data_IF_381938882313
#
_entry.id   IF_381938882313
#
_cell.length_a   1.000
_cell.length_b   1.000
_cell.length_c   1.000
_cell.angle_alpha   90.00
_cell.angle_beta   90.00
_cell.angle_gamma   90.00
#
_symmetry.space_group_name_H-M   'P 1'
#
loop_
_entity.id
_entity.type
_entity.pdbx_description
1 polymer ?
#
# COMPACT_ATOMS: atom_id res chain seq x y z
N UNK A 1 5.43 -17.84 -21.17
CA UNK A 1 6.69 -16.93 -20.28
C UNK A 1 5.49 -15.72 -19.52
N UNK A 2 6.13 -15.32 -18.26
CA UNK A 2 5.34 -15.24 -17.30
C UNK A 2 6.51 -13.37 -18.17
N UNK A 3 5.15 -11.57 -18.55
CA UNK A 3 6.33 -11.04 -18.79
C UNK A 3 6.14 -10.09 -16.95
N UNK A 4 7.68 -10.15 -16.74
CA UNK A 4 7.86 -9.30 -15.22
C UNK A 4 8.30 -8.21 -15.53
N UNK A 5 7.30 -7.19 -14.81
CA UNK A 5 7.67 -5.86 -14.80
C UNK A 5 9.02 -5.61 -14.45
N UNK A 6 10.09 -5.98 -14.91
CA UNK A 6 11.62 -5.15 -14.40
C UNK A 6 11.59 -4.04 -14.55
N UNK A 7 12.50 -2.64 -14.49
CA UNK A 7 13.01 -1.86 -14.79
C UNK A 7 13.86 -2.05 -15.49
N UNK A 8 14.33 -1.21 -16.78
CA UNK A 8 15.77 -1.68 -17.84
C UNK A 8 16.76 -1.39 -16.55
N UNK A 9 17.84 -2.15 -17.05
CA UNK A 9 18.95 -1.64 -16.21
C UNK A 9 19.80 -0.68 -16.51
N UNK A 10 19.15 0.21 -17.49
CA UNK A 10 19.84 1.45 -17.90
C UNK A 10 19.22 2.43 -17.18
N UNK A 11 18.34 2.21 -16.66
CA UNK A 11 17.62 3.55 -15.49
C UNK A 11 18.05 3.13 -14.16
N UNK A 12 19.04 2.00 -13.48
CA UNK A 12 19.32 1.56 -12.28
C UNK A 12 20.04 3.07 -11.80
N UNK A 13 19.72 3.55 -10.44
CA UNK A 13 20.42 4.70 -9.68
C UNK A 13 21.97 4.70 -9.39
N UNK A 14 23.06 3.83 -10.31
CA UNK A 14 23.85 3.44 -9.27
C UNK A 14 24.92 4.35 -8.84
N UNK A 15 25.26 5.03 -10.07
CA UNK A 15 26.15 7.05 -9.19
C UNK A 15 25.34 7.40 -8.14
N UNK A 16 23.99 7.43 -8.14
CA UNK A 16 23.54 8.27 -6.88
C UNK A 16 23.82 7.62 -5.82
N UNK A 17 23.44 5.90 -5.93
CA UNK A 17 23.59 5.02 -4.91
C UNK A 17 25.55 5.39 -4.18
N UNK A 18 26.22 5.25 -5.20
CA UNK A 18 27.51 5.14 -4.59
C UNK A 18 27.83 6.75 -4.05
N UNK A 19 27.36 7.89 -4.38
CA UNK A 19 27.53 8.81 -4.05
C UNK A 19 26.79 9.79 -2.80
N UNK A 20 25.25 8.57 -2.34
CA UNK A 20 24.87 8.75 -1.30
C UNK A 20 25.56 7.68 -0.22
N UNK A 21 26.10 6.87 -0.59
CA UNK A 21 26.68 6.05 0.60
C UNK A 21 27.74 6.42 0.80
N UNK A 22 28.69 7.17 0.09
CA UNK A 22 29.93 8.11 0.46
C UNK A 22 29.66 9.36 1.35
N UNK A 23 28.59 10.04 1.19
CA UNK A 23 28.23 10.87 2.19
C UNK A 23 28.29 10.56 3.19
N UNK A 24 27.19 9.17 3.52
CA UNK A 24 26.95 8.73 4.89
C UNK A 24 28.22 8.07 5.42
N UNK A 25 29.19 7.11 4.49
CA UNK A 25 30.00 6.56 4.98
C UNK A 25 31.68 7.13 5.43
N UNK A 26 31.83 8.24 5.01
CA UNK A 26 32.91 8.96 5.21
C UNK A 26 32.68 9.59 6.56
N UNK A 27 31.40 9.95 6.74
CA UNK A 27 31.55 10.57 8.27
C UNK A 27 31.59 9.28 9.67
N UNK A 28 32.26 9.48 10.71
CA UNK A 28 32.32 7.87 11.46
C UNK A 28 30.69 8.65 12.08
N UNK A 29 30.37 9.60 12.41
CA UNK A 29 29.24 10.15 13.38
C UNK A 29 27.97 9.74 12.56
N UNK A 30 27.88 9.91 10.93
CA UNK A 30 26.63 9.59 9.91
C UNK A 30 26.90 8.02 9.68
N UNK A 31 28.15 7.53 9.43
CA UNK A 31 28.10 6.33 9.65
C UNK A 31 27.43 5.17 10.79
N UNK A 32 27.99 5.88 12.46
CA UNK A 32 27.58 5.26 13.53
C UNK A 32 25.69 5.11 13.46
N UNK A 33 24.80 6.43 13.09
CA UNK A 33 23.97 6.17 12.94
C UNK A 33 23.16 5.60 11.97
N UNK A 34 23.75 5.29 10.82
CA UNK A 34 23.13 4.18 9.98
C UNK A 34 23.50 3.04 9.81
N UNK A 35 24.37 2.72 10.73
CA UNK A 35 24.81 1.37 11.11
C UNK A 35 24.64 0.61 12.10
N UNK A 36 23.95 1.11 13.30
CA UNK A 36 23.10 0.70 14.31
C UNK A 36 21.90 0.71 14.27
N UNK A 37 21.04 -0.08 15.39
CA UNK A 37 19.68 -0.14 15.62
C UNK A 37 19.09 1.70 15.63
N UNK A 38 18.11 1.38 14.56
CA UNK A 38 17.47 2.98 14.57
C UNK A 38 16.16 2.69 15.02
N UNK A 39 15.31 3.85 14.71
CA UNK A 39 13.85 4.00 15.20
C UNK A 39 12.99 2.36 14.50
N UNK A 40 12.16 1.69 15.09
CA UNK A 40 11.61 0.51 14.41
C UNK A 40 10.71 1.44 13.00
N UNK A 41 9.97 2.25 13.20
CA UNK A 41 9.38 3.08 12.11
C UNK A 41 10.02 3.66 11.02
N UNK A 42 11.56 3.32 11.37
CA UNK A 42 12.68 4.01 9.97
C UNK A 42 13.30 5.20 10.21
N UNK A 43 14.36 5.24 10.02
CA UNK A 43 15.44 6.57 9.52
C UNK A 43 14.37 7.80 9.54
N UNK A 44 14.46 8.63 10.34
CA UNK A 44 13.82 9.68 10.44
C UNK A 44 13.89 10.34 9.22
N UNK A 45 15.26 10.99 8.41
CA UNK A 45 15.70 11.65 7.45
C UNK A 45 14.94 11.19 6.15
N UNK A 46 15.15 9.42 6.36
CA UNK A 46 14.21 9.31 4.78
C UNK A 46 12.70 9.42 5.14
N UNK A 47 12.11 8.89 6.09
CA UNK A 47 11.02 9.64 6.12
C UNK A 47 10.51 10.63 6.02
N UNK A 48 11.42 11.74 6.38
CA UNK A 48 10.86 12.98 5.88
C UNK A 48 11.07 13.20 5.04
N UNK A 49 12.07 12.91 4.11
CA UNK A 49 12.62 13.12 2.63
C UNK A 49 11.03 12.83 1.49
N UNK A 50 10.88 10.82 1.77
CA UNK A 50 9.57 10.75 1.17
C UNK A 50 8.43 11.44 1.53
N UNK A 51 7.92 11.95 2.57
CA UNK A 51 6.68 12.72 2.96
C UNK A 51 6.97 13.90 1.80
N UNK A 52 7.85 14.24 1.74
CA UNK A 52 8.61 15.89 1.31
C UNK A 52 8.23 15.59 -0.28
N UNK A 53 8.92 14.32 -0.67
CA UNK A 53 8.03 13.89 -1.71
C UNK A 53 6.92 13.72 -2.72
N UNK A 54 6.49 13.23 -1.47
CA UNK A 54 4.94 12.31 -1.86
C UNK A 54 3.99 13.49 -1.89
N UNK A 55 4.53 14.51 -1.08
CA UNK A 55 3.40 16.06 -0.58
C UNK A 55 3.90 16.77 -1.96
N UNK A 56 5.11 16.70 -2.57
CA UNK A 56 5.37 17.42 -4.24
C UNK A 56 4.93 16.84 -5.22
N UNK A 57 4.59 15.39 -4.86
CA UNK A 57 3.96 14.47 -6.39
C UNK A 57 2.80 14.73 -6.37
N UNK A 58 1.83 14.63 -5.45
CA UNK A 58 0.51 14.60 -5.00
C UNK A 58 -0.04 16.01 -5.06
N UNK A 59 0.37 16.87 -5.08
CA UNK A 59 0.32 18.03 -4.04
C UNK A 59 -0.82 17.92 -3.32
N UNK A 60 -0.56 17.15 -2.02
CA UNK A 60 -1.16 16.99 -1.16
C UNK A 60 -0.57 16.46 0.39
N UNK A 61 -0.64 17.82 0.92
CA UNK A 61 0.43 17.74 2.59
C UNK A 61 0.43 16.44 2.86
N UNK A 62 1.52 15.73 3.26
CA UNK A 62 1.86 14.88 3.96
C UNK A 62 3.18 15.16 5.14
N UNK A 63 3.28 14.14 5.73
CA UNK A 63 3.84 14.42 6.84
C UNK A 63 4.75 12.74 7.43
N UNK A 64 5.69 13.11 8.15
CA UNK A 64 6.90 11.82 8.28
C UNK A 64 6.00 10.98 9.01
N UNK A 65 4.99 11.01 9.75
CA UNK A 65 4.21 10.61 11.20
C UNK A 65 3.16 9.46 10.35
N UNK A 66 2.96 9.59 9.25
CA UNK A 66 2.06 8.76 8.06
C UNK A 66 3.11 7.94 7.71
N UNK A 67 4.36 7.91 7.83
CA UNK A 67 5.46 6.40 6.89
C UNK A 67 5.91 6.07 7.99
N UNK A 68 6.06 5.05 7.65
CA UNK A 68 6.68 3.77 7.90
C UNK A 68 7.79 2.81 7.08
N UNK A 69 8.83 2.65 7.28
CA UNK A 69 10.17 2.52 6.83
C UNK A 69 9.71 1.14 6.06
N UNK A 70 9.80 0.51 4.97
CA UNK A 70 9.24 -1.22 5.06
C UNK A 70 10.71 -1.60 4.10
N UNK A 71 11.06 -3.16 4.33
CA UNK A 71 11.39 -3.77 3.09
C UNK A 71 11.08 -4.37 2.26
N UNK A 72 10.13 -3.17 1.62
CA UNK A 72 9.53 -3.50 -0.19
C UNK A 72 7.80 -3.87 -0.10
N UNK A 73 7.39 -3.60 -1.04
CA UNK A 73 6.12 -3.36 -1.27
C UNK A 73 5.31 -5.10 -0.79
N UNK A 74 6.31 -6.00 -0.81
CA UNK A 74 5.90 -8.01 -0.31
C UNK A 74 5.86 -7.75 0.25
N UNK A 75 7.26 -7.78 0.80
CA UNK A 75 6.93 -7.99 2.46
C UNK A 75 6.18 -7.31 3.38
N UNK A 76 6.27 -5.76 3.13
CA UNK A 76 5.28 -4.62 3.64
C UNK A 76 3.65 -5.41 3.61
N UNK A 77 3.07 -6.00 2.50
CA UNK A 77 1.95 -6.68 2.59
C UNK A 77 1.98 -7.46 3.88
N UNK A 78 2.99 -8.24 3.59
CA UNK A 78 2.78 -9.53 4.94
C UNK A 78 2.96 -8.65 6.07
N UNK A 79 3.40 -7.75 6.28
CA UNK A 79 3.69 -7.14 7.97
C UNK A 79 2.23 -6.57 7.77
N UNK A 80 1.70 -5.79 6.87
CA UNK A 80 0.36 -5.27 7.00
C UNK A 80 -0.68 -6.53 7.67
N UNK A 81 -0.69 -7.99 6.85
CA UNK A 81 -1.87 -8.66 7.51
C UNK A 81 -1.32 -9.30 8.69
N UNK A 82 -0.04 -9.25 8.71
CA UNK A 82 0.24 -9.79 10.54
C UNK A 82 -0.24 -8.85 11.68
N UNK A 83 -0.37 -7.42 11.11
CA UNK A 83 -0.42 -6.50 12.13
C UNK A 83 -1.65 -6.55 12.45
N UNK A 84 -2.75 -6.36 11.05
CA UNK A 84 -4.01 -5.55 11.08
C UNK A 84 -5.06 -6.56 10.54
N UNK A 85 -4.69 -8.00 10.53
CA UNK A 85 -5.92 -8.88 10.17
C UNK A 85 -5.82 -9.88 11.26
N UNK A 86 -6.74 -10.96 11.85
CA UNK A 86 -6.82 -12.24 12.12
C UNK A 86 -7.77 -13.08 11.39
N UNK A 87 -6.72 -14.45 11.11
CA UNK A 87 -7.51 -15.03 10.16
C UNK A 87 -8.71 -16.24 10.55
N UNK A 88 -9.10 -15.60 11.85
CA UNK A 88 -10.54 -16.67 11.90
C UNK A 88 -11.64 -15.14 11.88
N UNK A 89 -11.11 -14.11 12.31
CA UNK A 89 -12.26 -13.31 12.73
C UNK A 89 -11.62 -11.87 11.24
N UNK A 90 -10.59 -11.89 10.27
CA UNK A 90 -10.92 -11.20 8.99
C UNK A 90 -11.09 -12.61 8.57
N UNK A 91 -12.57 -11.80 7.30
CA UNK A 91 -13.39 -13.01 6.83
C UNK A 91 -13.04 -13.13 5.47
N UNK A 92 -12.37 -12.08 4.81
CA UNK A 92 -12.63 -12.40 2.93
C UNK A 92 -11.19 -11.38 2.75
N UNK A 93 -10.70 -11.91 1.95
CA UNK A 93 -9.69 -10.84 1.16
C UNK A 93 -10.31 -10.49 -0.51
N UNK A 94 -10.68 -9.87 -0.41
CA UNK A 94 -11.11 -9.08 -2.41
C UNK A 94 -9.88 -8.45 -3.00
N UNK A 95 -9.72 -8.97 -4.08
CA UNK A 95 -9.06 -8.30 -5.07
C UNK A 95 -9.48 -8.27 -6.42
N UNK A 96 -8.85 -6.87 -6.77
CA UNK A 96 -9.37 -7.13 -8.76
C UNK A 96 -9.06 -7.80 -9.39
N UNK A 97 -10.06 -8.78 -10.36
CA UNK A 97 -9.70 -9.50 -11.60
C UNK A 97 -9.73 -9.14 -12.90
N UNK A 98 -8.43 -9.03 -13.53
CA UNK A 98 -6.93 -10.08 -13.56
C UNK A 98 -6.27 -9.03 -12.38
N UNK A 99 -5.06 -9.67 -11.76
CA UNK A 99 -4.70 -8.98 -10.12
C UNK A 99 -3.20 -9.64 -10.47
N UNK A 100 -2.56 -8.91 -9.45
CA UNK A 100 -1.03 -9.52 -9.54
C UNK A 100 -0.89 -10.45 -8.94
N UNK A 101 -1.04 -11.53 -9.21
CA UNK A 101 -0.46 -12.49 -8.81
C UNK A 101 0.51 -12.87 -8.00
N UNK A 102 1.22 -12.15 -7.94
CA UNK A 102 2.12 -12.84 -6.58
C UNK A 102 2.06 -12.13 -5.45
N UNK A 103 1.10 -11.54 -5.19
CA UNK A 103 -0.21 -11.32 -4.34
C UNK A 103 -1.06 -12.08 -3.54
N UNK A 104 -1.31 -13.10 -4.14
CA UNK A 104 -2.02 -14.15 -3.89
C UNK A 104 -1.02 -15.05 -2.78
N UNK A 105 -0.29 -15.54 -2.93
CA UNK A 105 1.04 -16.09 -2.13
C UNK A 105 0.50 -15.95 -0.38
N UNK A 106 0.68 -14.31 -0.58
CA UNK A 106 1.50 -13.38 0.44
C UNK A 106 0.27 -13.91 1.45
N UNK A 107 -1.18 -13.57 1.21
CA UNK A 107 -2.43 -13.89 1.58
C UNK A 107 -2.26 -15.37 2.08
N UNK A 108 -2.18 -16.37 1.32
CA UNK A 108 -2.18 -17.50 1.48
C UNK A 108 -1.29 -18.26 2.91
N UNK A 109 -0.12 -17.44 2.96
CA UNK A 109 1.02 -17.90 4.05
C UNK A 109 0.55 -16.77 5.26
N UNK A 110 -0.59 -15.68 5.07
CA UNK A 110 -0.77 -15.32 6.32
C UNK A 110 -2.44 -15.62 6.60
N UNK A 111 -2.80 -17.01 6.54
CA UNK A 111 -3.92 -18.02 7.16
C UNK A 111 -4.95 -17.18 6.37
N UNK A 112 -5.00 -16.86 4.85
CA UNK A 112 -6.15 -16.72 4.18
C UNK A 112 -6.68 -17.53 3.25
N UNK A 113 -6.09 -18.58 3.12
CA UNK A 113 -5.79 -20.12 2.16
C UNK A 113 -7.31 -19.92 2.42
N UNK A 114 -8.37 -20.53 0.84
CA UNK A 114 -9.89 -19.91 0.95
C UNK A 114 -10.69 -18.95 0.88
N UNK A 115 -9.86 -17.94 1.52
CA UNK A 115 -10.10 -16.76 2.02
C UNK A 115 -10.37 -15.98 0.76
N UNK A 116 -9.86 -16.27 -0.24
CA UNK A 116 -9.23 -14.85 -1.53
C UNK A 116 -10.53 -14.96 -2.41
N UNK A 117 -11.03 -13.99 -2.72
CA UNK A 117 -12.20 -13.97 -3.87
C UNK A 117 -12.04 -12.25 -4.87
N UNK A 118 -11.75 -12.36 -6.61
CA UNK A 118 -11.54 -11.65 -7.37
C UNK A 118 -13.12 -11.00 -7.37
N UNK A 119 -12.41 -9.90 -7.63
CA UNK A 119 -13.74 -8.87 -7.83
C UNK A 119 -13.55 -8.13 -9.34
N UNK A 120 -14.44 -8.91 -10.67
CA UNK A 120 -14.52 -7.91 -11.98
C UNK A 120 -14.03 -6.25 -11.85
N UNK A 121 -13.06 -6.07 -12.57
CA UNK A 121 -12.72 -5.05 -12.81
C UNK A 121 -13.73 -4.25 -14.16
N UNK A 122 -14.00 -3.79 -13.64
CA UNK A 122 -15.02 -2.15 -14.49
C UNK A 122 -14.25 -1.53 -15.71
N UNK A 123 -15.48 -0.82 -16.11
CA UNK A 123 -13.95 0.74 -16.73
C UNK A 123 -13.36 1.38 -15.96
N UNK A 124 -13.83 1.64 -14.86
CA UNK A 124 -13.40 2.80 -13.88
C UNK A 124 -12.86 2.29 -12.81
N UNK A 125 -12.19 0.96 -13.07
CA UNK A 125 -11.68 0.01 -11.72
C UNK A 125 -12.31 -1.06 -11.25
N UNK A 126 -12.14 -1.22 -9.95
CA UNK A 126 -13.34 -1.96 -9.32
C UNK A 126 -14.46 -1.93 -9.53
N UNK A 127 -15.47 -2.86 -9.37
CA UNK A 127 -16.65 -3.24 -9.74
C UNK A 127 -17.33 -3.19 -8.19
N UNK A 128 -17.39 -1.99 -8.21
CA UNK A 128 -18.43 -1.69 -6.50
C UNK A 128 -19.67 -2.07 -6.15
N UNK A 129 -20.45 -2.65 -6.83
CA UNK A 129 -21.75 -3.55 -6.94
C UNK A 129 -21.34 -4.42 -6.56
N UNK A 130 -20.77 -5.19 -7.31
CA UNK A 130 -20.48 -6.84 -7.13
C UNK A 130 -19.64 -6.73 -6.26
N UNK A 131 -18.81 -5.98 -5.55
CA UNK A 131 -17.95 -5.81 -4.44
C UNK A 131 -18.67 -5.53 -2.97
N UNK A 132 -19.84 -4.67 -3.17
CA UNK A 132 -21.22 -4.74 -2.39
C UNK A 132 -21.69 -6.02 -1.76
N UNK A 133 -22.03 -6.29 -2.67
CA UNK A 133 -23.01 -7.86 -2.61
C UNK A 133 -22.12 -8.78 -2.03
N UNK A 134 -21.00 -9.01 -2.30
CA UNK A 134 -19.92 -10.24 -1.66
C UNK A 134 -19.75 -9.65 -0.61
N UNK A 135 -19.37 -8.62 -0.02
CA UNK A 135 -19.53 -8.18 1.40
C UNK A 135 -20.38 -7.97 2.14
N UNK A 136 -21.86 -8.10 1.53
CA UNK A 136 -23.41 -8.15 2.23
C UNK A 136 -23.17 -9.74 2.45
N UNK A 137 -23.05 -10.35 1.58
CA UNK A 137 -23.35 -11.99 1.53
C UNK A 137 -22.29 -12.63 2.45
N UNK A 138 -21.07 -12.17 2.53
CA UNK A 138 -19.77 -12.66 3.71
C UNK A 138 -20.48 -12.22 5.44
N UNK A 139 -20.64 -10.90 5.40
CA UNK A 139 -20.97 -10.55 6.70
C UNK A 139 -22.26 -11.43 7.53
N UNK A 140 -23.55 -11.76 6.40
CA UNK A 140 -24.76 -12.44 7.28
C UNK A 140 -23.82 -13.73 7.55
N UNK A 141 -23.03 -14.77 6.27
CA UNK A 141 -22.20 -15.87 7.38
C UNK A 141 -21.71 -15.27 8.48
N UNK A 142 -20.53 -14.90 8.76
CA UNK A 142 -20.21 -14.07 10.32
C UNK A 142 -21.30 -13.71 10.95
N UNK A 143 -22.49 -13.15 10.96
CA UNK A 143 -23.44 -13.32 11.79
C UNK A 143 -23.67 -14.42 12.48
N UNK A 144 -24.33 -15.13 11.30
CA UNK A 144 -24.97 -16.61 11.57
C UNK A 144 -24.15 -17.62 12.12
N UNK A 145 -22.75 -17.24 12.14
CA UNK A 145 -21.71 -17.80 12.59
C UNK A 145 -21.03 -17.34 14.35
N UNK A 146 -21.67 -16.60 14.49
CA UNK A 146 -21.51 -15.35 15.29
C UNK A 146 -19.74 -15.11 15.64
N UNK A 147 -19.19 -14.88 14.82
CA UNK A 147 -17.68 -14.26 14.35
C UNK A 147 -17.96 -12.82 14.63
N UNK A 148 -17.70 -12.14 15.40
CA UNK A 148 -18.17 -10.55 15.74
C UNK A 148 -17.25 -9.90 16.31
N UNK A 149 -15.92 -10.96 16.75
CA UNK A 149 -14.79 -10.20 17.39
C UNK A 149 -13.16 -10.84 16.72
N UNK A 150 -12.52 -10.56 16.80
CA UNK A 150 -10.94 -11.31 17.31
C UNK A 150 -10.40 -12.27 18.12
N UNK A 151 -10.25 -13.20 17.31
CA UNK A 151 -9.91 -14.68 18.33
C UNK A 151 -8.54 -14.87 18.85
N UNK A 152 -7.73 -14.31 17.86
CA UNK A 152 -6.18 -14.84 18.13
C UNK A 152 -5.33 -13.55 17.85
N UNK A 153 -6.07 -12.48 17.73
CA UNK A 153 -5.17 -11.15 18.04
C UNK A 153 -6.30 -10.15 18.55
N UNK A 154 -6.08 -10.32 19.84
CA UNK A 154 -6.84 -9.02 20.90
C UNK A 154 -5.72 -8.54 21.64
N UNK A 155 -6.65 -7.81 22.68
CA UNK A 155 -5.84 -7.06 23.67
C UNK A 155 -4.76 -5.66 23.27
N UNK A 156 -3.94 -5.27 24.21
CA UNK A 156 -3.14 -3.92 23.50
C UNK A 156 -2.44 -3.99 22.61
N UNK A 157 -1.83 -5.67 21.94
CA UNK A 157 -0.81 -5.46 21.00
C UNK A 157 -1.64 -5.21 19.91
N UNK A 158 -2.95 -5.58 19.92
CA UNK A 158 -3.64 -5.49 18.30
C UNK A 158 -4.58 -4.64 18.65
N UNK A 159 -4.54 -3.47 18.63
CA UNK A 159 -5.25 -2.18 19.12
C UNK A 159 -6.32 -2.15 18.00
N UNK A 160 -5.90 -2.57 16.46
CA UNK A 160 -7.04 -2.75 15.35
C UNK A 160 -6.73 -3.78 14.62
N UNK A 161 -8.24 -4.62 14.21
CA UNK A 161 -8.27 -5.75 13.41
C UNK A 161 -9.62 -5.53 12.61
N UNK A 162 -9.05 -5.68 11.49
CA UNK A 162 -10.25 -5.45 10.30
C UNK A 162 -11.15 -6.55 9.70
N UNK A 163 -12.20 -6.25 9.48
CA UNK A 163 -13.07 -7.53 9.05
C UNK A 163 -12.79 -7.87 7.60
N UNK A 164 -12.59 -7.04 7.27
CA UNK A 164 -12.27 -8.08 5.54
C UNK A 164 -10.85 -6.77 4.88
N UNK A 165 -10.03 -7.40 3.86
CA UNK A 165 -8.74 -6.55 3.28
C UNK A 165 -9.56 -6.33 2.30
N UNK A 166 -8.91 -5.31 1.04
CA UNK A 166 -9.88 -5.00 -0.33
C UNK A 166 -8.19 -4.88 -0.92
N UNK A 167 -7.22 -6.04 -1.62
CA UNK A 167 -6.02 -5.30 -2.20
C UNK A 167 -6.32 -4.92 -3.93
N UNK A 168 -5.79 -3.62 -3.95
CA UNK A 168 -5.74 -2.84 -5.40
C UNK A 168 -4.82 -2.60 -5.82
N UNK A 169 -4.66 -2.08 -7.09
CA UNK A 169 -3.36 -1.75 -7.60
C UNK A 169 -4.22 -0.44 -8.69
N UNK A 170 -4.24 0.80 -7.92
CA UNK A 170 -5.56 1.42 -8.56
C UNK A 170 -4.70 2.32 -9.58
N UNK A 171 -3.60 2.82 -10.10
CA UNK A 171 -3.08 3.29 -11.07
C UNK A 171 -1.93 2.04 -11.70
N UNK A 172 -2.18 2.40 -12.97
CA UNK A 172 -1.62 1.44 -14.31
C UNK A 172 -1.87 -0.15 -13.69
N UNK A 173 -2.81 -0.45 -13.45
CA UNK A 173 -3.38 -1.87 -13.04
C UNK A 173 -2.56 -2.41 -13.22
N UNK A 174 -1.88 -3.42 -13.00
CA UNK A 174 -1.00 -4.69 -13.48
C UNK A 174 -2.54 -5.99 -13.22
N UNK A 175 -2.31 -6.83 -14.36
CA UNK A 175 -2.10 -6.67 -15.17
C UNK A 175 -2.75 -5.66 -16.58
N UNK A 176 -4.06 -5.13 -16.13
CA UNK A 176 -4.96 -4.08 -17.39
C UNK A 176 -4.66 -2.70 -17.65
N UNK A 177 -3.41 -2.38 -17.19
CA UNK A 177 -2.95 -1.23 -17.44
C UNK A 177 -4.09 -0.09 -16.86
N UNK A 178 -5.56 -0.44 -16.40
CA UNK A 178 -6.13 0.79 -15.90
C UNK A 178 -6.04 1.30 -14.94
N UNK A 179 -6.44 2.82 -14.57
CA UNK A 179 -6.29 4.02 -13.66
C UNK A 179 -8.00 3.92 -12.76
N UNK A 180 -7.90 3.78 -12.29
CA UNK A 180 -9.38 4.08 -11.38
C UNK A 180 -9.65 5.48 -10.93
N UNK A 181 -10.61 6.42 -11.86
CA UNK A 181 -10.76 7.72 -11.63
C UNK A 181 -11.08 7.77 -10.02
N UNK A 182 -11.85 8.95 -9.83
CA UNK A 182 -11.12 9.99 -8.46
C UNK A 182 -12.74 9.62 -7.65
N UNK A 183 -13.87 9.18 -8.58
CA UNK A 183 -15.29 9.02 -8.30
C UNK A 183 -15.37 7.87 -7.41
N UNK A 184 -14.94 6.67 -8.70
CA UNK A 184 -14.68 5.34 -8.01
C UNK A 184 -13.67 5.08 -6.91
N UNK A 185 -12.48 6.48 -6.53
CA UNK A 185 -11.59 6.11 -5.56
C UNK A 185 -12.80 5.94 -4.03
N UNK A 186 -13.28 7.68 -4.30
CA UNK A 186 -14.26 7.97 -3.41
C UNK A 186 -15.25 6.23 -2.71
N UNK A 187 -15.89 6.15 -3.79
CA UNK A 187 -16.85 5.01 -3.97
C UNK A 187 -16.34 3.67 -2.98
N UNK A 188 -14.74 3.78 -2.89
CA UNK A 188 -14.55 2.41 -2.49
C UNK A 188 -13.70 2.81 -1.38
N UNK A 189 -13.47 3.75 -0.85
CA UNK A 189 -13.56 4.40 0.69
C UNK A 189 -14.74 4.11 1.02
N UNK A 190 -15.51 4.70 0.86
CA UNK A 190 -16.81 4.77 1.80
C UNK A 190 -17.37 3.27 1.60
N UNK A 191 -17.22 2.25 0.85
CA UNK A 191 -17.78 0.84 0.72
C UNK A 191 -16.62 0.33 2.40
N UNK A 192 -15.36 0.70 2.24
CA UNK A 192 -14.59 -0.10 2.52
C UNK A 192 -14.88 0.72 4.71
N UNK A 193 -14.77 1.67 4.92
CA UNK A 193 -15.29 2.24 5.77
C UNK A 193 -16.77 1.82 6.23
N UNK A 194 -17.77 1.36 5.25
CA UNK A 194 -18.97 0.79 6.12
C UNK A 194 -18.68 -0.61 6.60
N UNK A 195 -18.07 -1.42 6.03
CA UNK A 195 -17.89 -3.26 6.11
C UNK A 195 -16.37 -2.93 7.24
N UNK A 196 -15.94 -2.01 7.46
CA UNK A 196 -14.61 -1.99 8.21
C UNK A 196 -13.65 -2.95 6.99
N UNK A 197 -13.23 -2.44 6.21
CA UNK A 197 -12.31 -3.37 5.42
C UNK A 197 -11.18 -2.56 5.25
N UNK A 198 -9.69 -3.21 5.45
CA UNK A 198 -8.50 -2.36 5.38
C UNK A 198 -8.34 -2.66 3.15
N UNK A 199 -8.12 -1.12 2.77
CA UNK A 199 -7.90 -0.97 1.38
C UNK A 199 -6.40 -1.11 1.70
N UNK A 200 -5.90 -2.32 1.20
CA UNK A 200 -4.06 -1.72 0.68
C UNK A 200 -4.13 -1.30 -1.02
N UNK A 201 -3.01 -0.42 -1.15
CA UNK A 201 -3.53 -0.29 -2.37
C UNK A 201 -2.08 -0.30 -2.78
N UNK A 202 -1.61 -0.75 -3.62
CA UNK A 202 -0.15 -1.18 -4.74
C UNK A 202 0.10 0.11 -5.33
N UNK A 203 0.96 1.26 -5.29
CA UNK A 203 0.56 2.45 -5.74
C UNK A 203 2.25 1.94 -6.08
N UNK A 204 2.71 1.08 -6.72
CA UNK A 204 4.52 1.27 -7.21
C UNK A 204 4.17 1.90 -8.39
N UNK A 205 3.31 1.91 -9.03
CA UNK A 205 3.15 2.53 -10.47
C UNK A 205 2.65 4.26 -10.81
N UNK A 206 2.09 4.42 -9.67
CA UNK A 206 1.95 6.20 -9.64
C UNK A 206 3.00 7.13 -10.59
N UNK A 207 4.29 6.84 -10.57
CA UNK A 207 5.11 7.09 -10.99
C UNK A 207 5.78 7.45 -11.98
N UNK A 208 5.65 6.37 -13.25
CA UNK A 208 5.30 5.87 -14.60
C UNK A 208 4.53 6.51 -15.34
N UNK A 209 3.74 7.66 -15.12
CA UNK A 209 3.47 8.12 -16.25
C UNK A 209 4.26 8.72 -16.88
N UNK A 210 4.26 8.63 -18.30
CA UNK A 210 5.12 9.44 -19.45
C UNK A 210 3.97 9.93 -20.39
N UNK A 211 4.84 11.20 -21.08
CA UNK A 211 4.06 11.80 -22.26
C UNK A 211 4.69 10.85 -23.32
N UNK A 212 3.58 10.68 -24.09
CA UNK A 212 2.97 9.80 -25.45
C UNK A 212 3.82 10.78 -26.23
N UNK A 213 3.91 12.07 -25.90
CA UNK A 213 4.34 13.27 -26.84
C UNK A 213 5.78 13.20 -27.77
N UNK A 214 6.67 12.68 -28.37
CA UNK A 214 7.78 12.25 -28.59
C UNK A 214 8.40 14.15 -28.86
N UNK A 215 7.90 15.34 -28.58
CA UNK A 215 8.14 16.60 -28.91
C UNK A 215 7.83 17.20 -27.47
N UNK A 216 7.14 16.36 -26.15
CA UNK A 216 7.61 17.18 -24.94
C UNK A 216 9.15 17.09 -24.38
N UNK A 217 9.21 18.41 -23.71
CA UNK A 217 10.84 18.36 -23.40
C UNK A 217 10.93 18.10 -21.80
N UNK A 218 9.37 17.95 -21.19
CA UNK A 218 9.06 17.47 -19.67
C UNK A 218 8.44 15.69 -19.83
N UNK A 219 9.32 14.98 -19.60
CA UNK A 219 8.59 13.45 -19.74
C UNK A 219 7.66 12.94 -18.82
N UNK A 220 7.02 13.98 -17.88
CA UNK A 220 6.18 13.23 -16.90
C UNK A 220 4.42 14.29 -17.60
N UNK A 221 4.01 13.35 -17.68
CA UNK A 221 2.50 14.18 -18.39
C UNK A 221 1.31 13.71 -17.50
N UNK A 222 0.96 14.79 -17.23
CA UNK A 222 -0.37 15.74 -16.27
C UNK A 222 -0.09 15.10 -14.73
N UNK A 223 -1.36 15.58 -14.11
CA UNK A 223 -1.16 15.39 -12.37
C UNK A 223 -1.66 14.00 -12.03
N UNK A 224 -0.19 13.27 -11.44
CA UNK A 224 -0.54 11.90 -10.56
C UNK A 224 -1.84 11.88 -10.20
N UNK A 225 -2.72 10.83 -10.26
CA UNK A 225 -4.05 10.41 -9.39
C UNK A 225 -4.07 10.79 -7.60
N UNK A 226 -4.95 11.29 -7.28
CA UNK A 226 -5.10 11.23 -6.18
C UNK A 226 -4.98 10.14 -5.49
N UNK A 227 -4.11 9.38 -4.34
CA UNK A 227 -3.94 8.03 -4.24
C UNK A 227 -5.41 7.58 -2.80
N UNK A 228 -5.62 6.41 -2.74
CA UNK A 228 -6.79 5.93 -1.84
C UNK A 228 -6.74 6.14 -0.54
N UNK A 229 -5.03 6.69 -0.13
CA UNK A 229 -5.20 7.37 1.17
C UNK A 229 -4.86 8.87 1.52
N UNK A 230 -5.14 9.57 0.34
CA UNK A 230 -5.24 10.76 0.55
C UNK A 230 -7.08 11.26 0.30
N UNK A 231 -7.33 10.38 -0.73
CA UNK A 231 -8.75 10.50 -0.77
C UNK A 231 -9.38 10.28 1.11
N UNK A 232 -9.35 9.19 1.72
CA UNK A 232 -9.78 8.76 2.99
C UNK A 232 -9.49 9.70 3.56
N UNK A 233 -8.03 9.88 3.72
CA UNK A 233 -7.87 11.28 4.67
C UNK A 233 -8.69 12.57 4.77
N UNK A 234 -9.21 12.75 3.24
CA UNK A 234 -9.87 14.02 3.07
C UNK A 234 -11.51 13.86 3.17
N UNK A 235 -11.82 12.52 3.62
CA UNK A 235 -13.10 12.44 3.67
C UNK A 235 -13.47 12.01 4.90
N UNK A 236 -14.83 13.16 4.90
CA UNK A 236 -15.24 13.36 6.88
C UNK A 236 -15.90 12.27 7.45
N UNK A 237 -15.15 11.99 8.97
CA UNK A 237 -15.27 10.21 9.52
C UNK A 237 -14.18 9.93 9.43
N UNK A 238 -13.00 10.32 8.62
CA UNK A 238 -11.63 9.56 9.16
C UNK A 238 -11.75 9.42 10.29
N UNK A 239 -11.11 8.01 10.14
CA UNK A 239 -11.04 6.91 11.45
C UNK A 239 -9.88 7.29 12.11
N UNK A 240 -9.23 7.41 13.49
CA UNK A 240 -7.87 6.99 13.99
C UNK A 240 -6.69 6.28 13.10
N UNK A 241 -7.23 5.07 12.22
CA UNK A 241 -6.78 3.82 11.70
C UNK A 241 -6.80 4.38 10.31
N UNK A 242 -7.76 5.13 9.66
CA UNK A 242 -8.12 5.36 8.79
C UNK A 242 -8.81 3.86 8.13
N UNK A 243 -8.94 3.47 6.87
CA UNK A 243 -9.42 2.44 6.29
C UNK A 243 -8.82 1.88 4.70
N UNK A 244 -7.52 2.33 4.69
CA UNK A 244 -6.49 2.33 3.83
C UNK A 244 -4.80 2.79 3.83
N UNK A 245 -4.54 2.03 3.36
CA UNK A 245 -3.04 1.43 3.33
C UNK A 245 -1.74 2.04 2.12
N UNK A 246 -1.36 2.74 1.63
CA UNK A 246 -0.50 2.84 0.06
C UNK A 246 0.52 2.11 0.87
N UNK A 247 1.16 0.94 -0.32
CA UNK A 247 2.22 0.10 -0.47
C UNK A 247 3.34 0.85 -1.40
N UNK A 248 4.16 1.77 -0.89
CA UNK A 248 5.00 1.83 -1.70
C UNK A 248 6.63 1.13 -2.23
N UNK A 249 7.26 1.62 -2.82
CA UNK A 249 8.54 0.81 -3.13
C UNK A 249 9.63 1.45 -3.63
N UNK A 250 10.85 1.33 -3.71
CA UNK A 250 11.88 2.04 -4.29
C UNK A 250 12.31 1.12 -5.80
N UNK A 251 11.68 -0.03 -5.77
CA UNK A 251 12.37 -1.25 -6.74
C UNK A 251 11.80 -0.96 -7.97
N UNK A 252 10.99 0.38 -8.36
CA UNK A 252 10.95 0.69 -9.78
C UNK A 252 10.92 1.92 -9.96
N UNK A 253 11.94 2.76 -8.67
CA UNK A 253 12.42 4.21 -8.83
C UNK A 253 14.19 3.96 -8.37
N UNK A 254 14.55 3.25 -8.29
CA UNK A 254 15.89 3.13 -8.09
C UNK A 254 16.60 1.30 -8.41
N UNK A 255 15.96 0.41 -8.04
CA UNK A 255 16.18 -0.95 -8.44
C UNK A 255 15.62 -1.47 -7.43
N UNK A 256 15.00 -3.21 -7.63
CA UNK A 256 13.76 -4.05 -6.74
C UNK A 256 15.45 -4.52 -6.14
N UNK A 257 16.66 -4.40 -6.27
CA UNK A 257 17.67 -5.28 -5.69
C UNK A 257 18.43 -4.45 -3.99
N UNK A 258 17.61 -2.94 -4.05
CA UNK A 258 17.68 -2.44 -2.72
C UNK A 258 16.51 -2.76 -1.34
N UNK A 259 15.72 -3.26 -1.96
CA UNK A 259 15.18 -4.27 -0.89
C UNK A 259 14.34 -3.10 0.55
N UNK A 260 13.81 -1.62 -0.45
CA UNK A 260 13.42 -0.51 0.82
C UNK A 260 11.75 -0.40 -0.02
N UNK A 261 11.37 0.28 0.82
CA UNK A 261 9.75 0.74 0.50
C UNK A 261 9.35 1.52 1.81
N UNK A 262 7.86 1.83 1.60
CA UNK A 262 7.35 2.56 2.88
C UNK A 262 5.97 1.82 2.46
N UNK A 263 5.11 2.53 3.78
CA UNK A 263 3.42 2.88 4.02
C UNK A 263 3.62 3.81 4.34
N UNK A 264 2.47 4.95 3.62
CA UNK A 264 1.75 5.77 3.85
C UNK A 264 0.40 5.02 4.68
N UNK A 265 0.00 5.71 6.19
CA UNK A 265 -1.63 5.47 6.18
C UNK A 265 -1.54 6.61 7.43
N UNK A 266 -2.62 6.42 7.95
CA UNK A 266 -2.91 7.15 9.59
C UNK A 266 -1.24 6.86 9.76
N UNK A 267 -1.32 8.11 11.16
CA UNK A 267 -0.41 8.27 11.80
C UNK A 267 -0.69 7.27 12.87
N UNK A 268 -1.55 6.95 13.48
CA UNK A 268 -1.62 5.43 14.20
C UNK A 268 -1.25 4.18 13.71
N UNK A 269 -1.68 4.22 12.11
CA UNK A 269 -1.86 3.21 11.55
C UNK A 269 0.05 3.10 11.18
N UNK A 270 0.64 4.00 10.74
CA UNK A 270 2.26 3.83 10.54
C UNK A 270 2.51 3.33 11.60
N UNK A 271 2.50 4.09 12.98
CA UNK A 271 3.16 3.49 14.48
C UNK A 271 3.03 2.16 14.77
N UNK A 272 1.76 1.97 14.99
CA UNK A 272 0.93 0.55 14.65
C UNK A 272 1.70 -0.37 13.64
N UNK A 273 1.84 -0.44 12.16
CA UNK A 273 2.73 -1.34 11.69
C UNK A 273 4.69 -1.12 11.68
N UNK A 274 4.83 -0.34 12.62
CA UNK A 274 6.16 -0.54 12.63
C UNK A 274 6.72 -1.18 13.54
N UNK A 275 5.30 -2.05 14.84
CA UNK A 275 5.86 -2.83 16.11
C UNK A 275 5.28 -4.46 15.42
N UNK A 276 5.58 -4.55 14.45
CA UNK A 276 5.62 -6.24 13.30
C UNK A 276 7.00 -6.72 13.28
#
# INVERSE_FOLDING_TARGET
MSVLGWPSPRLFAGASLLQGATEVLTSEAETAKALIYGPHIGHPPLRESIAQWLSKTYNVATNMDRICITNGASANLSNILQKFTDPIYTRQVFMVEPTYFLACPIFEDNGFRGKLKGVPESADGIDIAFLRDALQATEAVAVAEQNMTPKLKSGKTYVKVYKYVIYVVPTFANPSGKTMNLESRKKLVALAREFDALIVSDDVYDFLSWSVDPTATDHVSGSVPLRLVDVDSAMEGYSEFGNTASNGSFSKLIGPGVRVGWTDGSPAFAVELSEV
#
